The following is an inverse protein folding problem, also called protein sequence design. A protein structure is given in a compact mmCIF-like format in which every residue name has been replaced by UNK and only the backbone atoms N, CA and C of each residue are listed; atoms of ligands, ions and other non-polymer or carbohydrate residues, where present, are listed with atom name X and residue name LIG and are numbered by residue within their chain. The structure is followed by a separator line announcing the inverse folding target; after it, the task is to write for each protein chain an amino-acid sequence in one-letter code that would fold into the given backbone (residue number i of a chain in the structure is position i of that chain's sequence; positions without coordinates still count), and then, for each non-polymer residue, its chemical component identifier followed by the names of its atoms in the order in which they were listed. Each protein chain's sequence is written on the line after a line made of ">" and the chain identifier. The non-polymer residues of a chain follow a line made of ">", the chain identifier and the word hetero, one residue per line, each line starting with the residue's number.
data_IF_512827311295
#
_entry.id   IF_512827311295
#
_cell.length_a   1.000
_cell.length_b   1.000
_cell.length_c   1.000
_cell.angle_alpha   90.00
_cell.angle_beta   90.00
_cell.angle_gamma   90.00
#
_symmetry.space_group_name_H-M   'P 1'
#
loop_
_entity.id
_entity.type
_entity.pdbx_description
1 polymer ?
#
# COMPACT_ATOMS: atom_id res chain seq x y z
N UNK A 1 -5.15 13.30 -22.16
CA UNK A 1 -5.68 15.18 -21.76
C UNK A 1 -6.66 14.37 -20.72
N UNK A 2 -5.40 15.50 -19.33
CA UNK A 2 -6.57 15.34 -18.02
C UNK A 2 -7.88 16.38 -18.19
N UNK A 3 -8.68 15.88 -17.87
CA UNK A 3 -9.73 16.81 -17.36
C UNK A 3 -10.18 16.58 -16.02
N UNK A 4 -9.63 17.37 -14.79
CA UNK A 4 -10.29 16.97 -13.34
C UNK A 4 -11.69 18.08 -13.43
N UNK A 5 -12.66 17.85 -12.90
CA UNK A 5 -13.56 18.78 -12.71
C UNK A 5 -14.17 18.26 -11.10
N UNK A 6 -13.57 18.79 -9.92
CA UNK A 6 -14.26 19.46 -8.87
C UNK A 6 -15.25 20.25 -8.81
N UNK A 7 -16.63 19.60 -8.81
CA UNK A 7 -17.79 20.23 -7.78
C UNK A 7 -18.10 19.73 -7.55
N UNK A 8 -18.84 19.77 -5.78
CA UNK A 8 -19.63 19.66 -5.09
C UNK A 8 -20.97 19.75 -5.20
N UNK A 9 -21.87 18.89 -4.83
CA UNK A 9 -23.36 19.16 -3.89
C UNK A 9 -24.17 18.18 -3.95
N UNK A 10 -24.13 17.96 -2.41
CA UNK A 10 -24.79 16.85 -1.70
C UNK A 10 -26.19 17.06 -2.39
N UNK A 11 -26.73 15.60 -2.16
CA UNK A 11 -28.03 15.12 -2.00
C UNK A 11 -28.33 13.70 -0.65
N UNK A 12 -28.53 13.91 0.29
CA UNK A 12 -29.29 12.81 0.99
C UNK A 12 -30.61 13.00 1.22
N UNK A 13 -31.55 12.30 0.62
CA UNK A 13 -32.91 11.56 0.98
C UNK A 13 -33.10 9.97 1.36
N UNK A 14 -33.55 9.87 2.52
CA UNK A 14 -33.98 8.81 3.13
C UNK A 14 -34.52 7.79 2.69
N UNK A 15 -34.38 6.53 2.99
CA UNK A 15 -36.08 5.64 3.54
C UNK A 15 -35.68 4.77 4.36
N UNK A 16 -36.44 5.04 5.03
CA UNK A 16 -37.04 3.84 6.57
C UNK A 16 -37.32 2.81 6.26
N UNK A 17 -36.89 1.84 6.59
CA UNK A 17 -37.65 0.09 6.53
C UNK A 17 -36.56 -0.77 7.12
N UNK A 18 -36.68 -1.08 8.26
CA UNK A 18 -36.08 -2.19 9.15
C UNK A 18 -35.40 -3.45 8.39
N UNK A 19 -34.14 -3.32 8.16
CA UNK A 19 -33.10 -4.28 8.02
C UNK A 19 -31.94 -4.55 8.29
N UNK A 20 -31.48 -5.05 9.13
CA UNK A 20 -30.38 -5.12 9.49
C UNK A 20 -28.87 -5.35 8.97
N UNK A 21 -27.89 -4.64 8.99
CA UNK A 21 -26.95 -4.95 7.87
C UNK A 21 -25.63 -4.72 8.60
N UNK A 22 -24.74 -5.87 7.96
CA UNK A 22 -23.09 -6.05 8.41
C UNK A 22 -22.95 -5.42 6.69
N UNK A 23 -22.26 -4.35 6.63
CA UNK A 23 -21.46 -3.42 5.34
C UNK A 23 -20.33 -4.15 4.77
N UNK A 24 -20.10 -4.64 3.63
CA UNK A 24 -18.62 -5.00 2.77
C UNK A 24 -17.40 -4.92 3.53
N UNK A 25 -16.34 -5.52 3.44
CA UNK A 25 -14.75 -5.60 3.48
C UNK A 25 -14.52 -5.97 2.46
N UNK A 26 -13.99 -5.07 1.56
CA UNK A 26 -12.64 -5.50 0.28
C UNK A 26 -11.57 -4.46 1.38
N UNK A 27 -10.64 -4.77 2.12
CA UNK A 27 -9.43 -4.54 2.67
C UNK A 27 -8.54 -4.47 1.53
N UNK A 28 -8.24 -2.94 1.11
CA UNK A 28 -6.72 -2.66 -0.10
C UNK A 28 -6.25 -2.32 1.22
N UNK A 29 -5.28 -3.31 1.16
CA UNK A 29 -3.80 -2.63 2.02
C UNK A 29 -2.87 -1.89 0.96
N UNK A 30 -2.58 -0.84 1.08
CA UNK A 30 -1.58 -0.56 0.55
C UNK A 30 -0.59 0.20 1.71
N UNK A 31 0.99 -0.18 1.47
CA UNK A 31 1.58 0.27 2.68
C UNK A 31 2.34 0.99 2.68
N UNK A 32 1.76 2.25 1.65
CA UNK A 32 2.18 3.87 2.38
C UNK A 32 0.76 4.36 2.08
N UNK A 33 0.88 5.25 3.28
CA UNK A 33 -0.61 6.14 4.58
C UNK A 33 -1.55 5.50 4.10
N UNK A 34 -1.54 5.33 5.99
CA UNK A 34 -2.69 5.84 6.80
C UNK A 34 -1.79 5.97 8.30
N UNK A 35 -1.45 7.16 9.24
CA UNK A 35 -1.07 7.40 10.23
C UNK A 35 -1.74 6.88 11.21
N UNK A 36 -1.04 5.45 11.45
CA UNK A 36 -1.20 4.70 12.74
C UNK A 36 -0.07 5.53 13.49
N UNK A 37 -0.82 5.42 14.94
CA UNK A 37 -0.15 5.68 16.16
C UNK A 37 0.43 4.73 16.66
N UNK A 38 1.13 4.39 16.27
CA UNK A 38 2.52 3.22 17.39
C UNK A 38 4.48 3.42 16.31
N UNK A 39 5.32 4.48 17.45
CA UNK A 39 6.54 3.85 16.78
C UNK A 39 6.82 3.15 17.54
N UNK A 40 7.89 2.40 16.77
CA UNK A 40 9.03 1.27 17.49
C UNK A 40 10.40 0.97 16.76
N UNK A 41 11.45 1.29 16.99
CA UNK A 41 12.65 1.11 16.21
C UNK A 41 13.01 -0.56 15.82
N UNK A 42 13.64 -0.75 14.42
CA UNK A 42 14.40 -1.49 13.84
C UNK A 42 15.04 -3.00 14.74
N UNK A 43 14.40 -4.29 14.03
CA UNK A 43 15.37 -5.02 14.17
C UNK A 43 15.12 -6.45 13.70
N UNK A 44 15.20 -7.65 12.30
CA UNK A 44 14.76 -8.56 12.27
C UNK A 44 13.55 -8.89 12.33
N UNK A 45 13.52 -9.97 10.64
CA UNK A 45 11.97 -10.50 10.57
C UNK A 45 10.91 -10.00 10.62
N UNK A 46 10.09 -9.06 10.31
CA UNK A 46 8.97 -8.16 10.62
C UNK A 46 7.70 -8.90 10.16
N UNK A 47 7.07 -9.50 11.25
CA UNK A 47 6.02 -10.11 10.88
C UNK A 47 4.92 -9.00 11.31
N UNK A 48 4.44 -9.08 10.49
CA UNK A 48 2.99 -7.95 10.14
C UNK A 48 2.56 -8.26 10.47
N UNK A 49 1.44 -7.73 11.55
CA UNK A 49 0.10 -8.01 12.00
C UNK A 49 -1.16 -7.37 11.68
N UNK A 50 -2.07 -7.85 10.27
CA UNK A 50 -3.13 -7.14 10.43
C UNK A 50 -4.43 -7.65 11.22
N UNK A 51 -5.17 -6.89 11.93
CA UNK A 51 -5.99 -7.11 12.16
C UNK A 51 -7.30 -7.07 11.34
N UNK A 52 -7.67 -8.37 11.43
CA UNK A 52 -9.04 -8.02 10.20
C UNK A 52 -10.27 -8.11 11.34
N UNK A 53 -11.03 -6.83 10.87
CA UNK A 53 -12.23 -6.44 12.16
C UNK A 53 -13.66 -7.11 11.78
N UNK A 54 -14.40 -8.16 12.48
CA UNK A 54 -15.54 -8.43 12.26
C UNK A 54 -16.67 -7.87 12.91
N UNK A 55 -17.52 -7.60 12.52
CA UNK A 55 -18.40 -6.55 13.06
C UNK A 55 -19.95 -7.75 13.86
N UNK A 56 -20.37 -7.69 14.83
CA UNK A 56 -21.32 -7.91 15.04
C UNK A 56 -22.61 -6.73 14.74
N UNK A 57 -23.78 -6.93 14.04
CA UNK A 57 -24.95 -5.94 14.28
C UNK A 57 -25.98 -6.46 15.06
N UNK A 58 -26.54 -6.29 15.94
CA UNK A 58 -27.77 -6.27 17.02
C UNK A 58 -27.61 -8.12 17.70
N UNK A 59 -28.81 -8.80 17.39
CA UNK A 59 -28.89 -10.18 18.05
C UNK A 59 -29.49 -10.12 19.87
N UNK A 60 -29.93 -11.16 19.78
CA UNK A 60 -30.46 -11.23 20.93
C UNK A 60 -29.92 -10.34 22.35
N UNK A 61 -30.04 -9.74 23.20
CA UNK A 61 -29.65 -9.24 24.33
C UNK A 61 -28.92 -10.06 25.45
N UNK A 62 -28.18 -9.76 26.08
CA UNK A 62 -27.52 -10.74 27.06
C UNK A 62 -26.74 -11.90 26.50
N UNK A 63 -26.90 -12.30 25.12
CA UNK A 63 -26.12 -13.65 24.96
C UNK A 63 -25.04 -13.31 23.95
N UNK A 64 -24.05 -14.43 24.43
CA UNK A 64 -22.95 -14.75 23.86
C UNK A 64 -22.81 -15.17 22.18
N UNK A 65 -22.58 -14.81 21.01
CA UNK A 65 -22.48 -15.02 19.53
C UNK A 65 -20.57 -15.68 19.64
N UNK A 66 -20.86 -16.86 18.80
CA UNK A 66 -19.24 -17.71 18.58
C UNK A 66 -20.03 -17.94 16.72
N UNK A 67 -18.42 -17.45 15.80
CA UNK A 67 -18.49 -17.82 15.05
C UNK A 67 -17.03 -18.69 14.68
N UNK A 68 -16.57 -19.41 14.06
CA UNK A 68 -15.91 -19.72 13.55
C UNK A 68 -14.80 -19.31 12.02
N UNK A 69 -13.49 -19.29 12.53
CA UNK A 69 -12.88 -18.32 10.92
C UNK A 69 -11.95 -19.32 10.93
N UNK A 70 -11.82 -19.65 9.43
CA UNK A 70 -10.55 -20.35 8.99
C UNK A 70 -9.71 -19.32 7.54
N UNK A 71 -8.23 -19.04 7.13
CA UNK A 71 -8.08 -18.60 6.13
C UNK A 71 -7.55 -20.07 5.20
N UNK A 72 -7.81 -19.66 4.07
CA UNK A 72 -7.55 -19.93 3.00
C UNK A 72 -6.58 -19.86 2.23
N UNK A 73 -5.93 -20.67 1.14
CA UNK A 73 -5.28 -19.69 0.05
C UNK A 73 -5.49 -19.09 -0.78
N UNK A 74 -5.15 -18.40 -1.54
CA UNK A 74 -5.57 -17.76 -3.01
C UNK A 74 -4.62 -18.04 -3.82
N UNK A 75 -3.91 -16.48 -4.40
CA UNK A 75 -2.72 -16.49 -5.09
C UNK A 75 -1.73 -16.47 -3.76
N UNK A 76 -2.15 -16.50 -2.45
CA UNK A 76 -0.89 -16.23 -1.49
C UNK A 76 -1.21 -17.33 -0.99
N UNK A 77 -0.17 -18.16 -0.44
CA UNK A 77 -0.05 -19.54 0.35
C UNK A 77 0.37 -19.26 1.64
N UNK A 78 -0.36 -20.29 2.48
CA UNK A 78 -0.03 -20.68 3.52
C UNK A 78 1.33 -20.95 4.20
N UNK A 79 2.42 -20.20 4.96
CA UNK A 79 3.56 -20.85 5.49
C UNK A 79 4.26 -19.81 4.69
N UNK A 80 4.11 -19.14 3.45
CA UNK A 80 5.27 -18.40 2.40
C UNK A 80 5.04 -16.79 2.85
N UNK A 81 3.61 -16.53 2.53
CA UNK A 81 3.15 -15.24 2.45
C UNK A 81 2.30 -14.81 3.91
N UNK A 82 1.52 -15.90 4.52
CA UNK A 82 0.87 -15.35 5.33
C UNK A 82 0.86 -16.61 6.78
N UNK A 83 0.66 -16.88 7.69
CA UNK A 83 0.49 -17.80 8.66
C UNK A 83 -0.76 -18.17 8.58
N UNK A 84 -1.32 -19.63 8.49
CA UNK A 84 -2.44 -19.92 8.50
C UNK A 84 -3.47 -19.96 10.03
N UNK A 85 -4.31 -18.62 9.97
CA UNK A 85 -5.29 -18.73 10.64
C UNK A 85 -6.48 -19.69 11.52
N UNK A 86 -7.26 -20.30 12.32
CA UNK A 86 -8.00 -20.35 12.53
C UNK A 86 -8.42 -20.83 13.71
N UNK A 87 -9.44 -20.86 14.16
CA UNK A 87 -10.15 -20.62 15.46
C UNK A 87 -12.06 -19.70 15.67
N UNK A 88 -12.53 -19.75 16.98
CA UNK A 88 -13.61 -19.06 17.26
C UNK A 88 -13.40 -17.80 17.44
N UNK A 89 -14.12 -16.61 16.97
CA UNK A 89 -14.21 -15.49 17.27
C UNK A 89 -15.60 -15.75 18.59
N UNK A 90 -15.50 -14.71 18.98
CA UNK A 90 -16.71 -14.74 20.30
C UNK A 90 -16.68 -13.42 20.81
N UNK A 91 -17.89 -12.89 20.39
CA UNK A 91 -18.34 -11.83 20.90
C UNK A 91 -19.30 -12.26 22.01
N UNK A 92 -18.89 -11.20 23.11
CA UNK A 92 -19.76 -11.37 24.63
C UNK A 92 -21.20 -10.18 24.29
N UNK A 93 -22.04 -10.28 25.32
CA UNK A 93 -22.96 -9.59 25.61
C UNK A 93 -22.10 -7.71 25.34
N UNK A 94 -22.79 -7.09 24.50
CA UNK A 94 -22.76 -5.55 23.74
C UNK A 94 -21.26 -5.57 23.06
N UNK A 95 -20.49 -6.99 22.93
CA UNK A 95 -19.78 -6.77 21.90
C UNK A 95 -19.89 -6.64 20.63
N UNK A 96 -19.73 -5.43 19.75
CA UNK A 96 -19.85 -5.00 18.39
C UNK A 96 -19.15 -5.04 17.75
N UNK A 97 -17.62 -5.10 17.75
CA UNK A 97 -16.83 -5.65 16.45
C UNK A 97 -15.63 -6.77 17.32
N UNK A 98 -15.52 -7.50 16.72
CA UNK A 98 -13.85 -8.26 17.42
C UNK A 98 -13.30 -8.53 16.24
N UNK A 99 -12.05 -8.70 16.81
CA UNK A 99 -10.53 -8.85 15.70
C UNK A 99 -10.05 -10.01 15.48
N UNK A 100 -9.46 -10.53 14.46
CA UNK A 100 -8.80 -11.76 14.08
C UNK A 100 -7.16 -11.09 13.80
N UNK A 101 -6.22 -11.33 14.24
CA UNK A 101 -4.80 -11.04 14.37
C UNK A 101 -4.65 -12.09 13.08
N UNK A 102 -4.26 -11.92 11.99
CA UNK A 102 -3.19 -12.58 10.88
C UNK A 102 -1.85 -12.26 10.73
N UNK A 103 -1.51 -13.09 11.10
CA UNK A 103 0.12 -12.89 10.93
C UNK A 103 0.50 -12.94 9.25
N UNK A 104 1.28 -11.56 8.63
CA UNK A 104 1.54 -11.60 6.98
C UNK A 104 3.00 -12.16 7.25
N UNK A 105 3.84 -12.82 6.67
CA UNK A 105 5.18 -12.65 6.19
C UNK A 105 5.80 -11.90 5.35
N UNK A 106 6.86 -11.34 5.72
CA UNK A 106 7.34 -10.23 5.07
C UNK A 106 8.44 -10.92 4.93
N UNK A 107 9.28 -11.29 3.48
CA UNK A 107 10.46 -11.25 3.43
C UNK A 107 10.98 -10.07 2.55
N UNK A 108 12.71 -10.46 1.66
CA UNK A 108 13.10 -9.32 1.08
C UNK A 108 13.39 -9.98 -0.81
N UNK A 109 12.13 -10.51 -1.27
CA UNK A 109 12.45 -11.38 -2.22
C UNK A 109 10.91 -10.44 -3.03
N UNK A 110 11.13 -10.01 -4.07
CA UNK A 110 10.34 -9.14 -5.09
C UNK A 110 9.30 -10.63 -5.68
N UNK A 111 7.89 -9.89 -5.23
CA UNK A 111 6.73 -10.63 -5.95
C UNK A 111 5.64 -10.04 -6.30
N UNK A 112 4.87 -10.71 -7.09
CA UNK A 112 3.61 -10.05 -7.40
C UNK A 112 2.53 -9.90 -6.44
N UNK A 113 1.23 -8.73 -6.41
CA UNK A 113 0.58 -8.70 -5.84
C UNK A 113 -0.05 -9.91 -5.75
N UNK A 114 -0.44 -10.51 -4.66
CA UNK A 114 -0.98 -11.94 -3.89
C UNK A 114 -1.96 -11.29 -3.18
N UNK A 115 -3.16 -12.65 -2.60
CA UNK A 115 -4.41 -12.74 -2.17
C UNK A 115 -4.27 -14.35 -1.75
N UNK A 116 -5.15 -14.21 -0.53
CA UNK A 116 -6.01 -14.95 0.63
C UNK A 116 -7.31 -15.40 0.52
N UNK A 117 -8.08 -16.06 1.62
CA UNK A 117 -9.18 -15.83 2.20
C UNK A 117 -9.36 -16.06 3.19
N UNK A 118 -10.54 -14.85 3.98
CA UNK A 118 -10.78 -15.56 5.31
C UNK A 118 -12.33 -15.56 5.45
N UNK A 119 -12.51 -16.93 5.85
CA UNK A 119 -13.95 -17.68 5.87
C UNK A 119 -13.94 -17.35 7.19
N UNK A 120 -15.88 -17.23 7.47
CA UNK A 120 -16.60 -17.06 8.98
C UNK A 120 -17.64 -18.17 7.95
N UNK A 121 -17.28 -19.28 9.54
CA UNK A 121 -18.35 -20.13 9.50
C UNK A 121 -19.52 -20.97 10.97
N UNK A 122 -19.37 -21.90 11.08
CA UNK A 122 -20.06 -22.59 12.16
C UNK A 122 -20.56 -21.61 13.15
N UNK A 123 -21.69 -20.52 13.02
CA UNK A 123 -22.40 -19.38 13.73
C UNK A 123 -23.09 -19.86 14.89
N UNK A 124 -23.15 -19.89 16.63
CA UNK A 124 -23.57 -20.62 17.22
C UNK A 124 -23.58 -18.94 18.28
N UNK A 125 -25.38 -19.54 19.29
CA UNK A 125 -25.33 -18.93 20.04
C UNK A 125 -25.49 -19.68 21.40
N UNK A 126 -24.88 -19.01 22.44
CA UNK A 126 -24.44 -19.44 23.75
C UNK A 126 -25.15 -18.50 24.86
N UNK A 127 -26.21 -18.93 25.23
CA UNK A 127 -27.13 -18.55 26.43
C UNK A 127 -26.22 -18.25 28.19
N UNK A 128 -26.61 -17.65 28.83
CA UNK A 128 -26.00 -17.04 29.89
C UNK A 128 -25.56 -17.98 31.34
N UNK A 129 -26.44 -19.23 30.87
CA UNK A 129 -26.44 -21.05 32.03
C UNK A 129 -25.43 -21.63 30.80
N UNK A 130 -24.73 -21.32 29.56
CA UNK A 130 -23.98 -22.09 28.63
C UNK A 130 -24.64 -23.01 27.73
N UNK A 131 -25.53 -23.47 27.67
CA UNK A 131 -26.14 -23.63 27.00
C UNK A 131 -25.90 -23.20 25.29
N UNK A 132 -25.26 -24.00 24.33
CA UNK A 132 -24.99 -23.64 22.94
C UNK A 132 -26.44 -24.07 21.80
N UNK A 133 -26.67 -23.07 21.64
CA UNK A 133 -28.16 -22.99 20.17
C UNK A 133 -27.45 -23.34 19.05
N UNK A 134 -28.14 -23.83 18.51
CA UNK A 134 -28.33 -23.86 16.97
C UNK A 134 -28.81 -22.47 16.42
N UNK A 135 -28.26 -21.47 16.16
CA UNK A 135 -28.78 -20.21 15.17
C UNK A 135 -30.05 -19.87 14.77
N UNK A 136 -30.24 -21.20 13.96
CA UNK A 136 -31.54 -20.95 13.12
C UNK A 136 -33.13 -21.68 13.80
N UNK A 137 -32.84 -22.23 14.86
CA UNK A 137 -33.92 -23.51 15.32
C UNK A 137 -34.95 -22.82 16.32
N UNK A 138 -34.99 -21.96 16.90
CA UNK A 138 -35.95 -21.37 18.05
C UNK A 138 -37.19 -20.99 17.26
N UNK A 139 -38.45 -22.10 17.14
CA UNK A 139 -39.66 -20.85 17.15
C UNK A 139 -39.61 -20.98 15.42
N UNK A 140 -38.95 -21.51 14.90
CA UNK A 140 -39.18 -21.05 13.56
C UNK A 140 -38.30 -19.57 12.94
N UNK A 141 -37.95 -18.75 13.52
CA UNK A 141 -37.31 -17.66 13.34
C UNK A 141 -35.92 -17.62 13.91
N UNK A 142 -34.78 -17.24 12.95
CA UNK A 142 -32.97 -17.32 13.32
C UNK A 142 -32.98 -16.49 14.50
N UNK A 143 -32.32 -17.09 15.50
CA UNK A 143 -31.92 -15.87 16.63
C UNK A 143 -30.36 -15.22 16.17
N UNK A 144 -29.79 -15.64 15.18
CA UNK A 144 -28.48 -15.03 14.89
C UNK A 144 -28.18 -15.87 13.27
N UNK A 145 -28.03 -14.71 12.14
CA UNK A 145 -27.46 -14.54 10.84
C UNK A 145 -26.05 -14.56 10.73
N UNK A 146 -25.44 -15.18 9.90
CA UNK A 146 -23.81 -15.21 9.36
C UNK A 146 -24.54 -14.17 7.95
N UNK A 147 -24.86 -12.96 7.39
CA UNK A 147 -24.42 -11.79 7.08
C UNK A 147 -23.31 -12.09 5.65
N UNK A 148 -23.88 -12.40 4.41
CA UNK A 148 -23.31 -11.80 3.06
C UNK A 148 -22.08 -10.78 3.04
N UNK A 149 -20.75 -10.23 3.01
CA UNK A 149 -19.92 -11.63 2.48
C UNK A 149 -19.62 -12.33 3.59
N UNK A 150 -19.70 -13.73 3.93
CA UNK A 150 -18.85 -14.64 4.77
C UNK A 150 -17.48 -14.95 4.71
N UNK A 151 -16.47 -14.55 3.35
CA UNK A 151 -15.76 -14.59 2.80
C UNK A 151 -15.24 -13.42 2.86
N UNK A 152 -13.74 -12.60 3.09
CA UNK A 152 -13.45 -11.69 2.55
C UNK A 152 -11.97 -12.32 1.95
N UNK A 153 -11.48 -11.27 1.26
CA UNK A 153 -10.89 -11.17 0.30
C UNK A 153 -9.50 -10.68 1.12
N UNK A 154 -8.06 -10.95 1.09
CA UNK A 154 -6.64 -9.83 1.86
C UNK A 154 -5.54 -10.05 0.84
N UNK A 155 -5.30 -8.92 0.20
CA UNK A 155 -4.66 -8.89 -0.42
C UNK A 155 -3.27 -8.66 0.16
N UNK A 156 -1.69 -9.03 -0.26
CA UNK A 156 -0.58 -8.67 0.12
C UNK A 156 -0.14 -7.89 -0.84
N UNK A 157 0.32 -6.84 -0.80
CA UNK A 157 1.11 -6.11 -1.20
C UNK A 157 2.27 -6.04 -1.30
N UNK A 158 3.61 -6.32 -2.45
CA UNK A 158 5.02 -6.89 -1.92
C UNK A 158 5.81 -5.28 -1.78
N UNK A 159 6.63 -4.64 -1.40
CA UNK A 159 7.66 -3.55 -1.47
C UNK A 159 8.84 -4.17 -1.56
N UNK A 160 9.08 -5.33 -1.82
CA UNK A 160 10.62 -4.85 -2.25
C UNK A 160 10.51 -5.43 -3.37
N UNK A 161 10.24 -4.45 -4.59
CA UNK A 161 10.80 -4.04 -5.76
C UNK A 161 11.42 -3.13 -5.82
N UNK A 162 12.72 -3.02 -6.69
CA UNK A 162 13.93 -2.12 -6.52
C UNK A 162 13.72 -0.50 -6.96
N UNK A 163 12.17 -0.54 -7.52
CA UNK A 163 11.96 1.16 -7.26
C UNK A 163 11.77 1.19 -8.96
N UNK A 164 10.38 2.04 -9.35
CA UNK A 164 10.46 2.96 -10.85
C UNK A 164 10.77 4.51 -10.52
N UNK A 165 12.16 4.83 -11.45
CA UNK A 165 12.72 6.16 -11.19
C UNK A 165 12.14 7.02 -12.81
N UNK A 166 11.60 8.26 -11.87
CA UNK A 166 10.99 9.07 -13.09
C UNK A 166 12.00 10.44 -12.40
N UNK A 167 11.84 11.60 -13.04
CA UNK A 167 11.53 13.39 -12.77
C UNK A 167 10.20 13.66 -11.99
N UNK A 168 10.38 14.58 -10.97
CA UNK A 168 9.24 14.97 -10.54
C UNK A 168 8.17 15.42 -11.87
N UNK A 169 8.99 16.40 -12.96
CA UNK A 169 8.48 16.83 -13.85
C UNK A 169 9.04 16.68 -15.34
N UNK A 170 7.88 16.65 -16.05
CA UNK A 170 8.38 16.80 -17.43
C UNK A 170 8.99 18.03 -18.23
N UNK A 171 8.80 18.99 -17.48
CA UNK A 171 9.88 19.94 -17.88
C UNK A 171 9.93 21.02 -17.07
N UNK A 172 11.30 21.32 -17.11
CA UNK A 172 11.65 22.39 -15.60
C UNK A 172 11.93 24.08 -16.53
N UNK A 173 11.76 24.89 -16.00
CA UNK A 173 12.23 26.25 -16.42
C UNK A 173 13.38 26.87 -15.16
N UNK A 174 14.18 27.62 -15.54
CA UNK A 174 15.64 28.44 -15.03
C UNK A 174 15.99 29.27 -15.57
N UNK A 175 16.60 30.22 -14.49
CA UNK A 175 17.48 31.15 -15.21
C UNK A 175 18.76 31.31 -15.07
N UNK A 176 19.45 31.60 -16.03
CA UNK A 176 20.88 31.21 -16.65
C UNK A 176 21.38 31.62 -15.32
N UNK A 177 21.12 33.26 -14.48
CA UNK A 177 22.09 33.43 -13.48
C UNK A 177 21.88 32.63 -12.26
N UNK A 178 20.94 31.09 -12.74
CA UNK A 178 21.02 30.22 -11.10
C UNK A 178 22.10 29.45 -10.86
N UNK A 179 23.42 29.43 -11.64
CA UNK A 179 24.51 28.47 -11.91
C UNK A 179 24.19 27.39 -11.82
N UNK A 180 23.08 26.18 -11.41
CA UNK A 180 23.38 25.06 -11.19
C UNK A 180 21.77 25.24 -10.88
N UNK A 181 20.77 23.95 -12.04
CA UNK A 181 19.32 23.10 -12.04
C UNK A 181 20.01 22.08 -11.53
N UNK A 182 19.01 21.88 -10.16
CA UNK A 182 18.75 20.77 -9.09
C UNK A 182 17.80 20.01 -9.56
N UNK A 183 17.83 19.04 -10.02
CA UNK A 183 16.70 18.08 -10.65
C UNK A 183 16.52 16.94 -9.45
N UNK A 184 15.24 16.78 -9.37
CA UNK A 184 14.82 15.69 -8.05
C UNK A 184 14.26 14.61 -9.35
N UNK A 185 15.03 13.37 -8.70
CA UNK A 185 14.43 12.19 -9.32
C UNK A 185 13.90 11.36 -7.85
N UNK A 186 12.53 10.71 -8.34
CA UNK A 186 11.74 10.63 -7.58
C UNK A 186 12.05 8.48 -7.88
N UNK A 187 11.91 7.78 -6.66
CA UNK A 187 12.01 6.14 -6.76
C UNK A 187 10.48 5.49 -6.07
N UNK A 188 9.89 5.42 -6.98
CA UNK A 188 8.46 4.89 -6.44
C UNK A 188 7.74 3.31 -6.79
N UNK A 189 7.26 2.28 -6.00
CA UNK A 189 6.82 1.46 -6.77
C UNK A 189 8.21 0.32 -6.11
N UNK A 190 8.58 0.80 -4.45
CA UNK A 190 9.75 -0.17 -3.88
C UNK A 190 10.51 0.76 -3.69
N UNK A 191 11.62 0.58 -2.79
CA UNK A 191 13.24 0.96 -2.69
C UNK A 191 14.19 0.21 -2.55
N UNK A 192 13.75 -1.16 -2.68
CA UNK A 192 14.00 -1.74 -2.30
C UNK A 192 15.96 -2.35 -2.76
N UNK A 193 17.27 -2.32 -2.25
CA UNK A 193 18.24 -2.74 -2.26
C UNK A 193 19.29 -1.39 -3.12
N UNK A 194 20.76 -1.34 -3.61
CA UNK A 194 21.27 -0.25 -3.71
C UNK A 194 20.73 -0.57 -5.57
N UNK A 195 20.49 1.07 -5.99
CA UNK A 195 20.24 0.81 -7.59
C UNK A 195 21.21 2.29 -7.97
N UNK A 196 22.23 1.47 -8.62
CA UNK A 196 22.83 2.84 -9.77
C UNK A 196 21.80 3.34 -10.73
N UNK A 197 21.51 5.13 -11.53
CA UNK A 197 20.58 5.24 -12.13
C UNK A 197 21.53 5.87 -13.01
N UNK A 198 22.10 5.78 -14.12
CA UNK A 198 22.78 6.51 -15.00
C UNK A 198 21.69 7.41 -16.25
N UNK A 199 22.23 8.80 -16.20
CA UNK A 199 21.50 9.59 -16.89
C UNK A 199 22.77 10.61 -17.66
N UNK A 200 22.41 10.88 -18.96
CA UNK A 200 23.06 11.61 -19.79
C UNK A 200 21.98 13.25 -20.01
N UNK A 201 22.86 14.18 -20.36
CA UNK A 201 22.23 15.17 -21.19
C UNK A 201 22.12 15.53 -22.98
N UNK A 202 21.50 15.47 -23.32
CA UNK A 202 21.95 16.37 -24.55
C UNK A 202 21.85 17.60 -25.43
N UNK A 203 22.15 18.14 -26.32
CA UNK A 203 21.68 19.35 -27.02
C UNK A 203 20.55 19.40 -27.40
N UNK A 204 19.81 21.12 -27.15
CA UNK A 204 18.80 20.88 -27.90
C UNK A 204 18.79 21.93 -28.36
N UNK A 205 18.06 23.67 -28.31
CA UNK A 205 18.99 24.76 -28.81
C UNK A 205 20.13 25.36 -28.44
N UNK A 206 20.20 24.68 -26.46
CA UNK A 206 21.10 25.22 -25.89
C UNK A 206 22.32 24.30 -25.99
N UNK A 207 23.40 24.20 -26.22
CA UNK A 207 24.58 23.46 -26.59
C UNK A 207 25.26 23.27 -25.47
N UNK A 208 25.98 22.50 -25.00
CA UNK A 208 27.39 22.23 -24.25
C UNK A 208 28.26 23.16 -24.15
N UNK A 209 28.37 23.54 -23.12
CA UNK A 209 29.46 24.09 -23.25
C UNK A 209 29.41 25.56 -23.62
N UNK A 210 28.57 25.78 -23.82
CA UNK A 210 27.79 27.30 -23.86
C UNK A 210 26.88 28.07 -23.04
N UNK A 211 26.24 26.85 -22.91
CA UNK A 211 24.68 26.95 -22.00
C UNK A 211 24.20 26.61 -20.50
N UNK A 212 25.37 25.36 -20.95
CA UNK A 212 25.45 24.11 -19.66
C UNK A 212 26.26 23.06 -19.74
N UNK A 213 26.50 22.97 -18.90
CA UNK A 213 27.38 21.86 -18.41
C UNK A 213 27.20 20.57 -18.37
N UNK A 214 27.44 19.69 -19.64
CA UNK A 214 27.07 18.28 -19.88
C UNK A 214 27.88 17.47 -19.02
N UNK A 215 26.61 16.39 -18.94
CA UNK A 215 27.33 14.91 -18.31
C UNK A 215 26.68 13.75 -19.45
N UNK A 216 28.13 13.74 -20.29
CA UNK A 216 27.78 12.45 -21.18
C UNK A 216 28.39 11.01 -20.26
N UNK A 217 28.04 10.85 -19.08
CA UNK A 217 27.95 9.34 -18.36
C UNK A 217 27.55 9.94 -16.76
N UNK A 218 26.65 10.72 -16.75
CA UNK A 218 25.94 11.15 -15.41
C UNK A 218 25.45 9.37 -14.61
N UNK A 219 26.07 9.43 -12.87
CA UNK A 219 25.63 8.47 -12.28
C UNK A 219 24.70 8.95 -10.85
N UNK A 220 23.57 8.30 -10.39
CA UNK A 220 22.90 8.68 -9.33
C UNK A 220 23.01 7.39 -8.62
N UNK A 221 23.58 7.05 -7.62
CA UNK A 221 23.02 6.10 -6.20
C UNK A 221 22.21 6.26 -5.62
N UNK A 222 21.01 5.36 -5.61
CA UNK A 222 20.00 5.26 -4.29
C UNK A 222 20.55 4.12 -3.45
N UNK A 223 20.51 4.51 -2.49
CA UNK A 223 20.76 3.41 -1.47
C UNK A 223 19.47 3.21 -1.24
N UNK A 224 19.90 1.58 0.01
CA UNK A 224 18.37 1.12 0.17
C UNK A 224 17.28 1.91 1.14
N UNK A 225 16.01 1.78 0.61
CA UNK A 225 14.57 2.56 1.66
C UNK A 225 15.62 4.06 0.75
N UNK A 226 16.06 4.80 -0.07
CA UNK A 226 16.09 6.08 -0.49
C UNK A 226 14.98 6.22 -1.60
N UNK A 227 13.91 7.01 -1.65
CA UNK A 227 13.00 7.39 -2.30
C UNK A 227 13.47 8.81 -3.34
N UNK A 228 14.45 9.55 -3.21
CA UNK A 228 14.57 10.47 -3.95
C UNK A 228 16.22 10.51 -3.70
N UNK A 229 16.54 10.97 -5.28
CA UNK A 229 17.67 11.53 -5.23
C UNK A 229 17.40 13.08 -6.34
N UNK A 230 19.25 13.58 -6.29
CA UNK A 230 19.14 14.72 -6.77
C UNK A 230 20.05 15.06 -8.08
N UNK A 231 20.02 15.38 -9.14
CA UNK A 231 20.93 15.56 -10.19
C UNK A 231 21.42 17.21 -10.44
N UNK A 232 22.63 17.52 -10.38
CA UNK A 232 22.90 19.12 -10.42
C UNK A 232 23.86 18.91 -12.27
N UNK A 233 23.27 20.08 -12.72
CA UNK A 233 23.83 20.36 -13.92
C UNK A 233 24.21 21.99 -13.94
N UNK A 234 25.33 22.45 -14.52
CA UNK A 234 25.45 23.67 -14.37
C UNK A 234 25.01 24.32 -15.18
N UNK A 235 24.56 25.64 -15.05
CA UNK A 235 24.19 26.31 -15.93
C UNK A 235 24.59 27.86 -16.01
N UNK A 236 25.23 27.86 -17.30
CA UNK A 236 26.25 28.96 -17.61
C UNK A 236 25.70 30.25 -18.25
N UNK A 237 25.49 31.55 -17.56
CA UNK A 237 25.49 32.13 -17.45
C UNK A 237 25.79 33.00 -18.65
N UNK A 238 25.30 33.07 -19.91
CA UNK A 238 26.05 34.08 -20.89
C UNK A 238 25.40 35.69 -20.79
N UNK A 239 25.96 36.52 -21.42
CA UNK A 239 26.02 38.16 -21.94
C UNK A 239 24.85 38.23 -23.18
N UNK A 240 24.70 37.22 -23.36
CA UNK A 240 23.88 37.16 -24.67
C UNK A 240 22.44 37.06 -24.74
N UNK A 241 21.69 38.19 -24.97
CA UNK A 241 20.17 38.20 -24.94
C UNK A 241 19.46 37.45 -25.94
N UNK A 242 19.69 35.86 -25.13
CA UNK A 242 19.28 34.63 -26.02
C UNK A 242 17.47 34.65 -26.19
N UNK A 243 17.15 33.70 -26.82
CA UNK A 243 15.26 33.45 -26.39
C UNK A 243 15.47 32.43 -25.70
N UNK A 244 14.36 32.06 -25.36
CA UNK A 244 13.89 30.50 -24.35
C UNK A 244 14.60 29.49 -25.29
N UNK A 245 16.22 28.91 -24.90
CA UNK A 245 16.72 27.93 -25.12
C UNK A 245 16.41 26.53 -24.32
N UNK A 246 16.38 25.26 -24.91
CA UNK A 246 16.24 24.06 -23.88
C UNK A 246 17.47 23.00 -24.51
N UNK A 247 17.79 21.99 -23.46
CA UNK A 247 18.19 20.84 -23.91
C UNK A 247 17.63 19.83 -22.83
N UNK A 248 18.22 18.74 -23.37
CA UNK A 248 17.29 17.44 -22.86
C UNK A 248 18.17 16.95 -21.62
N UNK A 249 17.48 16.16 -20.53
CA UNK A 249 18.06 15.29 -19.65
C UNK A 249 17.52 14.00 -19.99
N UNK A 250 18.16 12.83 -19.43
CA UNK A 250 17.78 11.23 -19.81
C UNK A 250 18.22 10.56 -19.18
N UNK A 251 17.12 9.73 -18.11
CA UNK A 251 17.71 8.64 -17.44
C UNK A 251 17.50 7.46 -18.07
N UNK A 252 18.88 6.89 -18.17
CA UNK A 252 18.74 5.32 -18.84
C UNK A 252 18.41 4.38 -17.84
N UNK A 253 18.44 2.88 -18.55
CA UNK A 253 17.95 1.89 -17.61
C UNK A 253 18.61 1.62 -16.44
N UNK A 254 18.56 1.09 -15.07
CA UNK A 254 18.68 1.16 -13.72
C UNK A 254 19.18 -0.26 -13.66
N UNK A 255 20.78 -0.05 -12.36
CA UNK A 255 21.61 -1.05 -12.34
C UNK A 255 21.42 -1.62 -11.27
N UNK A 256 21.01 -2.55 -10.70
CA UNK A 256 21.06 -2.82 -9.42
C UNK A 256 22.66 -3.23 -8.93
N UNK A 257 23.08 -2.79 -8.11
CA UNK A 257 24.33 -3.02 -7.70
C UNK A 257 24.00 -3.91 -6.05
N UNK A 258 24.14 -5.26 -6.76
CA UNK A 258 24.74 -5.97 -5.87
C UNK A 258 26.02 -5.68 -5.59
N UNK A 259 26.46 -4.88 -4.00
CA UNK A 259 27.49 -4.93 -3.12
C UNK A 259 27.79 -6.77 -2.78
N UNK A 260 28.39 -7.49 -4.15
CA UNK A 260 29.26 -8.66 -3.31
C UNK A 260 29.33 -8.65 -1.90
N UNK A 261 28.87 -9.33 -1.08
CA UNK A 261 29.23 -9.58 0.33
C UNK A 261 30.29 -10.28 0.21
N UNK A 262 31.20 -9.87 0.52
CA UNK A 262 32.59 -10.53 0.35
C UNK A 262 32.56 -11.54 1.93
N UNK A 263 32.80 -12.42 2.03
CA UNK A 263 33.17 -13.14 3.18
C UNK A 263 31.94 -13.70 3.68
#
# INVERSE_FOLDING_TARGET
>A
KIHEKIQSNEKIQFDISGKHILKDFVFYLNKHKFKLQNTFPETSKHFVFLDVVVGRDGGPEGLTVMVDYYTEDGTANAGSDYKPAKGTLTFYPEDRHCKIPIEIVDDDVFEEDEHFYLHLTNLRVRTRDGLILDPTRLGGVPLALLEMPTTATIMILDDDHAGVFSFEYDHFQVVENCGHITLRVQRTSGCRGQVLLPYKTYDGSATTGKHYEAKESGEILFEDNQTEAFIDIGIVDTEQYERSDFFYLELSSPVWTKKMSGK
#
